data_IF_203634921139
#
_entry.id   IF_203634921139
#
_cell.length_a   1.000
_cell.length_b   1.000
_cell.length_c   1.000
_cell.angle_alpha   90.00
_cell.angle_beta   90.00
_cell.angle_gamma   90.00
#
_symmetry.space_group_name_H-M   'P 1'
#
loop_
_entity.id
_entity.type
_entity.pdbx_description
1 polymer ?
#
# COMPACT_ATOMS: atom_id res chain seq x y z
N UNK A 1 -0.21 100.06 32.74
CA UNK A 1 -1.58 100.67 32.02
C UNK A 1 -1.16 99.99 31.12
N UNK A 2 -1.91 99.19 30.28
CA UNK A 2 -2.25 98.61 29.01
C UNK A 2 -1.57 99.10 27.75
N UNK A 3 -0.97 98.59 26.67
CA UNK A 3 -1.08 97.13 26.07
C UNK A 3 -0.23 96.93 25.11
N UNK A 4 -0.16 95.32 25.03
CA UNK A 4 0.10 94.43 23.87
C UNK A 4 1.21 94.82 22.56
N UNK A 5 1.93 94.26 22.16
CA UNK A 5 2.16 94.01 20.31
C UNK A 5 3.58 93.96 20.65
N UNK A 6 4.17 92.40 20.14
CA UNK A 6 3.93 91.86 19.03
C UNK A 6 5.06 90.67 18.86
N UNK A 7 4.52 89.48 18.67
CA UNK A 7 5.60 88.55 18.53
C UNK A 7 5.34 86.96 18.20
N UNK A 8 4.83 86.79 16.55
CA UNK A 8 4.65 85.47 16.58
C UNK A 8 6.32 84.94 14.81
N UNK A 9 5.86 83.92 15.37
CA UNK A 9 6.98 82.77 14.31
C UNK A 9 8.42 83.05 14.46
N UNK A 10 8.97 81.63 14.99
CA UNK A 10 8.53 80.77 14.34
C UNK A 10 8.70 79.25 14.76
N UNK A 11 7.86 78.18 14.68
CA UNK A 11 7.49 77.41 14.86
C UNK A 11 8.13 76.31 13.53
N UNK A 12 9.56 75.71 13.35
CA UNK A 12 9.35 75.34 12.01
C UNK A 12 10.68 74.09 12.01
N UNK A 13 11.81 73.82 13.04
CA UNK A 13 13.02 73.01 13.08
C UNK A 13 13.02 71.92 14.21
N UNK A 14 12.30 71.16 14.67
CA UNK A 14 12.87 70.44 15.86
C UNK A 14 11.66 69.18 15.59
N UNK A 15 10.92 68.83 14.76
CA UNK A 15 10.02 67.79 14.17
C UNK A 15 10.78 66.71 13.45
N UNK A 16 11.70 67.41 12.58
CA UNK A 16 12.81 66.25 12.17
C UNK A 16 14.55 66.19 12.09
N UNK A 17 14.31 65.31 13.83
CA UNK A 17 15.39 64.71 14.23
C UNK A 17 14.83 63.43 15.51
N UNK A 18 13.85 62.59 15.49
CA UNK A 18 12.97 62.04 15.86
C UNK A 18 12.38 60.77 15.92
N UNK A 19 12.75 60.70 14.15
CA UNK A 19 12.18 59.61 13.41
C UNK A 19 13.68 58.68 12.91
N UNK A 20 14.53 58.32 13.29
CA UNK A 20 15.93 57.81 12.78
C UNK A 20 16.47 56.45 13.80
N UNK A 21 15.70 57.05 15.12
CA UNK A 21 16.21 55.42 16.24
C UNK A 21 14.95 54.78 16.65
N UNK A 22 13.79 54.26 15.99
CA UNK A 22 13.72 53.23 16.59
C UNK A 22 12.70 52.60 15.81
N UNK A 23 14.04 51.49 15.75
CA UNK A 23 14.30 50.38 14.62
C UNK A 23 13.26 49.36 16.22
N UNK A 24 12.51 48.48 16.02
CA UNK A 24 11.65 47.91 16.77
C UNK A 24 12.71 46.62 16.89
N UNK A 25 13.10 45.86 17.98
CA UNK A 25 14.29 44.73 17.91
C UNK A 25 13.00 43.75 16.79
N UNK A 26 14.05 43.41 16.16
CA UNK A 26 13.93 42.02 15.23
C UNK A 26 13.32 40.75 15.99
N UNK A 27 12.69 40.96 17.10
CA UNK A 27 12.77 39.01 17.59
C UNK A 27 10.79 39.26 18.16
N UNK A 28 10.32 39.92 17.23
CA UNK A 28 8.69 39.89 17.36
C UNK A 28 8.07 39.67 15.79
N UNK A 29 8.56 38.83 15.19
CA UNK A 29 8.06 38.46 14.07
C UNK A 29 8.28 36.51 14.99
N UNK A 30 6.81 37.06 15.24
CA UNK A 30 5.97 35.75 15.55
C UNK A 30 6.20 34.82 14.21
N UNK A 31 6.65 33.65 14.45
CA UNK A 31 6.52 32.45 14.25
C UNK A 31 4.95 32.39 13.41
N UNK A 32 4.87 32.65 12.21
CA UNK A 32 3.37 32.71 11.51
C UNK A 32 2.23 31.72 12.82
N UNK A 33 1.41 32.29 13.28
CA UNK A 33 0.84 31.99 13.94
C UNK A 33 0.23 30.17 13.51
N UNK A 34 -0.19 29.90 12.19
CA UNK A 34 0.05 28.64 11.08
C UNK A 34 1.15 27.74 11.34
N UNK A 35 2.45 28.15 11.56
CA UNK A 35 3.70 27.30 11.60
C UNK A 35 3.96 27.18 13.28
N UNK A 36 3.35 28.23 13.71
CA UNK A 36 3.62 27.67 15.28
C UNK A 36 2.44 26.62 15.59
N UNK A 37 1.33 26.69 15.02
CA UNK A 37 -0.18 26.14 15.12
C UNK A 37 0.23 24.43 14.74
N UNK A 38 1.03 24.61 13.76
CA UNK A 38 1.79 23.46 12.73
C UNK A 38 2.68 22.37 13.97
N UNK A 39 3.66 23.37 14.48
CA UNK A 39 4.44 22.72 15.03
C UNK A 39 4.07 21.87 16.43
N UNK A 40 2.53 22.43 17.09
CA UNK A 40 1.92 21.93 18.37
C UNK A 40 1.05 20.61 17.97
N UNK A 41 0.74 20.31 16.67
CA UNK A 41 -0.06 19.16 16.04
C UNK A 41 0.81 17.79 15.99
N UNK A 42 0.63 16.90 16.69
CA UNK A 42 1.59 15.87 16.72
C UNK A 42 1.65 15.39 15.72
N UNK A 43 2.47 14.83 15.06
CA UNK A 43 3.02 14.10 13.50
C UNK A 43 2.32 12.44 13.84
N UNK A 44 1.17 12.06 13.02
CA UNK A 44 1.03 10.47 12.73
C UNK A 44 1.53 9.85 11.91
N UNK A 45 2.01 8.61 11.99
CA UNK A 45 2.45 7.98 10.74
C UNK A 45 1.73 6.14 11.57
N UNK A 46 2.00 5.36 10.50
CA UNK A 46 1.29 3.85 11.09
C UNK A 46 2.79 3.52 11.46
N UNK A 47 3.03 2.34 12.65
CA UNK A 47 4.20 2.22 12.50
C UNK A 47 4.89 1.42 11.51
N UNK A 48 6.66 1.21 11.50
CA UNK A 48 6.91 0.65 10.27
C UNK A 48 6.74 -1.06 10.60
N UNK A 49 6.39 -1.40 11.85
CA UNK A 49 5.59 -3.21 11.82
C UNK A 49 4.84 -3.81 10.61
N UNK A 50 3.98 -2.49 10.06
CA UNK A 50 3.34 -2.74 9.81
C UNK A 50 3.47 -3.33 8.00
N UNK A 51 4.68 -2.86 7.66
CA UNK A 51 5.42 -2.64 6.16
C UNK A 51 5.77 -4.11 5.89
N UNK A 52 5.66 -5.16 6.33
CA UNK A 52 5.97 -6.63 6.18
C UNK A 52 7.22 -6.76 6.77
N UNK A 53 8.12 -7.74 6.11
CA UNK A 53 9.27 -8.16 6.75
C UNK A 53 10.32 -7.40 5.69
N UNK A 54 9.78 -7.04 4.41
CA UNK A 54 10.24 -6.13 2.96
C UNK A 54 10.33 -4.19 3.88
N UNK A 55 9.65 -4.34 4.29
CA UNK A 55 9.65 -3.14 4.77
C UNK A 55 8.52 -2.21 3.56
N UNK A 56 7.99 -3.15 2.68
CA UNK A 56 7.70 -2.50 1.38
C UNK A 56 6.51 -2.67 1.31
N UNK A 57 5.75 -3.30 2.12
CA UNK A 57 4.12 -3.92 1.94
C UNK A 57 2.84 -2.46 2.73
N UNK A 58 2.46 -2.46 1.14
CA UNK A 58 1.43 -1.15 1.47
C UNK A 58 0.04 -1.01 1.95
N UNK A 59 -0.55 -2.21 1.64
CA UNK A 59 -1.74 -2.76 1.80
C UNK A 59 -1.99 -3.93 3.13
N UNK A 60 -3.05 -3.36 3.67
CA UNK A 60 -3.67 -5.01 4.48
C UNK A 60 -4.81 -5.35 4.17
N UNK A 61 -5.14 -6.93 4.22
CA UNK A 61 -6.68 -7.53 3.65
C UNK A 61 -7.13 -8.09 4.58
N UNK A 62 -8.44 -7.61 5.04
CA UNK A 62 -9.09 -7.56 6.49
C UNK A 62 -10.36 -7.81 5.82
N UNK A 63 -11.73 -8.67 6.94
CA UNK A 63 -13.12 -8.81 6.56
C UNK A 63 -13.57 -7.73 6.95
N UNK A 64 -14.77 -7.76 6.95
CA UNK A 64 -15.37 -6.33 7.00
C UNK A 64 -15.77 -5.93 8.43
N UNK A 65 -15.68 -5.34 9.47
CA UNK A 65 -16.10 -5.35 10.76
C UNK A 65 -15.23 -5.70 11.79
N UNK A 66 -13.93 -6.48 11.52
CA UNK A 66 -12.89 -7.08 11.48
C UNK A 66 -12.16 -5.80 12.63
N UNK A 67 -11.88 -5.95 13.96
CA UNK A 67 -10.64 -5.60 14.62
C UNK A 67 -9.27 -5.61 14.63
N UNK A 68 -8.58 -4.66 13.18
CA UNK A 68 -7.24 -4.58 13.09
C UNK A 68 -5.98 -4.01 13.57
N UNK A 69 -5.04 -5.09 14.25
CA UNK A 69 -3.86 -4.24 14.75
C UNK A 69 -3.38 -3.25 13.73
N UNK A 70 -3.35 -2.01 13.61
CA UNK A 70 -2.98 -0.90 13.45
C UNK A 70 -2.25 0.20 14.28
N UNK A 71 -0.92 -0.26 14.48
CA UNK A 71 0.21 0.97 15.72
C UNK A 71 0.13 2.02 14.85
N UNK A 72 0.22 3.12 15.44
CA UNK A 72 0.45 4.34 15.09
C UNK A 72 1.69 4.76 15.99
N UNK A 73 2.35 5.64 14.93
CA UNK A 73 3.68 6.53 15.98
C UNK A 73 3.66 7.52 15.79
N UNK A 74 3.14 8.07 16.92
CA UNK A 74 2.44 9.47 17.62
C UNK A 74 3.88 10.47 17.70
N UNK A 75 4.09 10.94 17.03
CA UNK A 75 5.71 12.57 17.86
C UNK A 75 4.93 13.18 17.73
N UNK A 76 5.21 13.81 19.51
CA UNK A 76 5.07 15.06 20.18
C UNK A 76 3.55 14.82 20.76
N UNK A 77 3.40 13.92 21.09
CA UNK A 77 2.34 13.15 21.91
C UNK A 77 2.77 12.11 22.87
N UNK A 78 2.03 12.23 24.46
CA UNK A 78 1.96 11.30 25.41
C UNK A 78 1.58 9.56 24.94
N UNK A 79 0.76 9.83 23.98
CA UNK A 79 -0.17 8.87 23.63
C UNK A 79 -1.49 9.24 22.52
N UNK A 80 -2.54 8.60 22.54
CA UNK A 80 -3.61 8.83 21.32
C UNK A 80 -4.63 9.22 22.09
N UNK A 81 -4.74 9.68 23.11
CA UNK A 81 -5.24 10.23 23.68
C UNK A 81 -6.09 11.34 23.59
N UNK A 82 -6.86 11.48 22.76
CA UNK A 82 -8.16 13.29 22.19
C UNK A 82 -7.52 12.97 20.56
N UNK A 83 -7.20 12.20 20.37
CA UNK A 83 -7.45 11.43 18.84
C UNK A 83 -8.44 10.88 18.12
N UNK A 84 -8.72 10.81 17.21
CA UNK A 84 -10.15 10.32 16.46
C UNK A 84 -9.94 9.83 14.83
N UNK A 85 -10.21 8.69 14.86
CA UNK A 85 -9.84 8.09 13.20
C UNK A 85 -11.12 8.01 12.57
N UNK A 86 -11.28 8.07 11.18
CA UNK A 86 -12.09 7.51 10.01
C UNK A 86 -11.34 6.99 8.99
N UNK A 87 -11.88 6.12 8.77
CA UNK A 87 -11.62 5.17 7.29
C UNK A 87 -12.07 5.88 5.99
N UNK A 88 -11.25 6.38 5.00
CA UNK A 88 -12.05 6.67 3.93
C UNK A 88 -11.49 5.95 2.65
N UNK A 89 -12.74 6.50 1.45
CA UNK A 89 -12.22 5.56 0.71
C UNK A 89 -11.61 5.96 -0.18
N UNK A 90 -10.06 5.11 -0.97
CA UNK A 90 -9.02 5.48 -1.89
C UNK A 90 -9.59 6.72 -2.79
N UNK A 91 -9.04 7.43 -3.13
CA UNK A 91 -9.03 8.80 -4.51
C UNK A 91 -10.01 9.31 -4.48
N UNK A 92 -10.71 9.12 -2.68
CA UNK A 92 -11.96 10.22 -2.88
C UNK A 92 -11.66 10.67 -1.04
N UNK A 93 -12.67 11.54 -0.97
CA UNK A 93 -13.06 12.12 0.42
C UNK A 93 -14.25 11.40 1.21
N UNK A 94 -15.17 10.40 0.53
CA UNK A 94 -16.07 9.65 0.61
C UNK A 94 -16.03 8.86 2.19
N UNK A 95 -16.27 9.24 3.29
CA UNK A 95 -16.48 8.76 4.28
C UNK A 95 -17.17 6.73 4.26
N UNK A 96 -15.41 6.14 4.41
CA UNK A 96 -15.97 4.87 4.93
C UNK A 96 -16.78 4.02 5.55
N UNK A 97 -16.47 5.11 6.56
CA UNK A 97 -17.23 4.64 8.33
C UNK A 97 -17.35 5.74 8.96
N UNK A 98 -17.59 5.86 10.45
CA UNK A 98 -17.89 6.73 11.21
C UNK A 98 -16.54 7.26 11.90
N UNK A 99 -16.51 8.32 12.71
CA UNK A 99 -15.45 8.83 13.14
C UNK A 99 -15.20 8.47 14.53
N UNK A 100 -14.25 7.33 14.93
CA UNK A 100 -14.18 7.30 16.33
C UNK A 100 -13.59 7.55 17.07
N UNK A 101 -12.89 7.62 18.46
CA UNK A 101 -12.41 7.66 19.74
C UNK A 101 -10.55 6.74 19.14
N UNK A 102 -9.39 7.78 19.24
CA UNK A 102 -8.48 6.69 19.10
C UNK A 102 -8.21 6.23 20.43
N UNK A 103 -8.01 4.95 20.93
CA UNK A 103 -8.10 4.50 22.34
C UNK A 103 -6.62 3.68 22.19
N UNK A 104 -6.24 2.96 21.21
CA UNK A 104 -4.79 2.25 21.47
C UNK A 104 -4.46 1.58 19.90
N UNK A 105 -3.88 0.41 19.99
CA UNK A 105 -3.67 0.21 18.26
C UNK A 105 -4.82 -0.44 17.69
N UNK A 106 -5.45 -0.82 18.04
CA UNK A 106 -6.72 -1.42 16.96
C UNK A 106 -7.70 -0.69 16.51
N UNK A 107 -7.77 -0.80 15.41
CA UNK A 107 -9.20 -0.01 14.80
C UNK A 107 -9.74 -0.89 14.22
N UNK A 108 -11.13 -0.56 14.15
CA UNK A 108 -12.41 -1.63 13.44
C UNK A 108 -12.16 -0.76 12.24
N UNK A 109 -12.33 -2.30 10.98
CA UNK A 109 -12.32 -2.13 9.55
C UNK A 109 -13.64 -1.89 9.26
N UNK A 110 -13.95 -1.04 8.39
CA UNK A 110 -15.21 -0.59 7.45
C UNK A 110 -15.93 -1.86 6.92
N UNK A 111 -17.28 -1.66 7.26
CA UNK A 111 -18.14 -2.48 7.52
C UNK A 111 -18.93 -3.08 5.48
N UNK A 112 -17.96 -1.88 4.91
CA UNK A 112 -18.39 -2.40 3.66
C UNK A 112 -17.06 -2.80 2.92
N UNK A 113 -16.88 -3.80 1.22
CA UNK A 113 -15.89 -3.94 0.92
C UNK A 113 -15.36 -2.85 0.34
N UNK A 114 -14.27 -2.42 0.20
CA UNK A 114 -13.23 -1.37 -0.70
C UNK A 114 -11.97 -1.27 -0.37
N UNK A 115 -10.83 -0.59 -0.46
CA UNK A 115 -9.98 -0.10 -0.63
C UNK A 115 -9.94 1.49 0.44
N UNK A 116 -9.23 1.71 1.31
CA UNK A 116 -9.57 2.95 2.39
C UNK A 116 -7.98 3.16 3.17
N UNK A 117 -8.12 4.48 3.25
CA UNK A 117 -7.05 5.17 4.28
C UNK A 117 -7.30 5.73 5.20
N UNK A 118 -6.55 5.82 5.98
CA UNK A 118 -6.46 6.38 7.92
C UNK A 118 -6.23 7.75 7.95
N UNK A 119 -7.81 8.27 8.16
CA UNK A 119 -7.46 9.57 8.49
C UNK A 119 -7.63 9.68 10.16
N UNK A 120 -6.40 10.42 10.76
CA UNK A 120 -6.41 10.55 11.96
C UNK A 120 -6.55 12.52 12.29
N UNK A 121 -7.79 12.51 13.27
CA UNK A 121 -8.05 13.83 13.74
C UNK A 121 -7.50 14.14 15.33
N UNK A 122 -7.24 15.78 15.80
CA UNK A 122 -7.32 16.23 16.32
C UNK A 122 -6.80 17.60 16.58
N UNK A 123 -7.68 18.05 17.99
CA UNK A 123 -7.89 19.36 17.92
C UNK A 123 -8.37 20.13 16.44
N UNK A 124 -9.37 19.95 15.63
CA UNK A 124 -9.71 19.66 14.15
C UNK A 124 -8.68 19.65 13.25
N UNK A 125 -7.46 19.10 13.64
CA UNK A 125 -6.32 18.99 12.30
C UNK A 125 -6.17 17.43 12.19
N UNK A 126 -6.47 17.37 10.63
CA UNK A 126 -6.20 16.25 10.37
C UNK A 126 -5.31 16.24 9.65
N UNK A 127 -4.85 14.52 9.25
CA UNK A 127 -3.77 14.00 9.34
C UNK A 127 -4.30 12.63 8.05
N UNK A 128 -3.69 12.37 6.96
CA UNK A 128 -4.06 10.90 6.47
C UNK A 128 -2.72 10.72 6.68
N UNK A 129 -3.10 9.07 6.70
CA UNK A 129 -2.34 7.90 6.94
C UNK A 129 -1.73 7.51 5.17
N UNK A 130 -1.07 7.72 4.76
CA UNK A 130 -0.72 7.12 3.62
C UNK A 130 -0.30 5.58 3.06
N UNK A 131 -0.05 5.19 4.01
CA UNK A 131 0.67 3.91 3.94
C UNK A 131 0.56 3.15 5.64
N UNK A 132 0.37 1.72 5.86
CA UNK A 132 -0.68 1.04 4.26
C UNK A 132 -2.06 1.16 4.76
N UNK A 133 -2.49 1.00 3.46
CA UNK A 133 -4.22 1.14 3.27
C UNK A 133 -4.27 -0.01 3.47
N UNK A 134 -5.98 -0.15 3.84
CA UNK A 134 -6.60 -1.30 3.87
C UNK A 134 -7.93 -1.73 2.62
N UNK A 135 -7.74 -3.05 2.78
CA UNK A 135 -8.42 -3.90 1.57
C UNK A 135 -9.48 -4.51 2.42
N UNK A 136 -10.91 -4.33 2.47
CA UNK A 136 -11.86 -5.07 3.30
C UNK A 136 -12.48 -5.54 2.01
N UNK A 137 -12.39 -6.69 2.24
CA UNK A 137 -12.67 -8.09 1.05
C UNK A 137 -13.63 -8.65 1.23
N UNK A 138 -14.54 -8.72 0.40
CA UNK A 138 -15.88 -9.45 0.16
C UNK A 138 -15.27 -10.85 0.62
N UNK A 139 -16.06 -11.78 1.47
CA UNK A 139 -15.74 -13.12 1.92
C UNK A 139 -15.68 -14.16 1.27
N UNK A 140 -15.17 -14.86 1.15
CA UNK A 140 -15.18 -16.36 -0.10
C UNK A 140 -16.42 -16.83 0.05
N UNK A 141 -17.34 -16.80 0.91
CA UNK A 141 -18.70 -17.50 0.86
C UNK A 141 -19.54 -16.44 0.48
N UNK A 142 -19.74 -15.35 -0.35
CA UNK A 142 -20.56 -14.41 -0.45
C UNK A 142 -20.12 -14.98 -1.95
N UNK A 143 -19.45 -15.40 -3.03
CA UNK A 143 -19.68 -16.03 -3.98
C UNK A 143 -20.62 -16.96 -4.02
N UNK A 144 -21.55 -17.01 -4.83
CA UNK A 144 -22.59 -17.45 -5.58
C UNK A 144 -22.45 -18.53 -6.95
N UNK A 145 -22.18 -19.77 -6.83
CA UNK A 145 -21.58 -20.86 -7.68
C UNK A 145 -20.64 -20.48 -8.40
N UNK A 146 -20.34 -19.88 -9.94
CA UNK A 146 -19.18 -19.60 -10.44
C UNK A 146 -18.96 -17.56 -10.36
N UNK A 147 -19.72 -17.30 -9.53
CA UNK A 147 -20.15 -15.72 -9.65
C UNK A 147 -19.84 -15.49 -8.52
N UNK A 148 -19.58 -13.18 -8.47
CA UNK A 148 -19.59 -12.57 -7.40
C UNK A 148 -19.74 -11.52 -8.12
N UNK A 149 -20.97 -10.41 -7.76
CA UNK A 149 -21.87 -9.72 -8.45
C UNK A 149 -21.81 -9.80 -9.50
N UNK A 150 -21.76 -10.80 -10.17
CA UNK A 150 -21.81 -10.77 -12.02
C UNK A 150 -20.68 -11.16 -12.76
N UNK A 151 -19.73 -11.46 -11.87
CA UNK A 151 -18.09 -11.18 -12.25
C UNK A 151 -18.08 -12.77 -12.32
N UNK A 152 -17.28 -13.20 -13.19
CA UNK A 152 -16.81 -14.61 -13.85
C UNK A 152 -16.03 -15.20 -13.17
N UNK A 153 -15.67 -15.51 -11.63
CA UNK A 153 -14.54 -16.32 -11.15
C UNK A 153 -14.36 -17.95 -11.41
N UNK A 154 -15.71 -18.68 -11.47
CA UNK A 154 -15.67 -20.39 -12.20
C UNK A 154 -15.23 -20.64 -10.77
N UNK A 155 -15.44 -22.13 -10.25
CA UNK A 155 -15.07 -22.95 -9.61
C UNK A 155 -13.32 -23.55 -8.55
N UNK A 156 -13.75 -23.33 -7.55
CA UNK A 156 -12.41 -23.28 -7.32
C UNK A 156 -12.81 -25.52 -6.76
N UNK A 157 -11.06 -26.05 -7.01
CA UNK A 157 -11.26 -27.30 -6.73
C UNK A 157 -11.64 -27.90 -4.86
N UNK A 158 -11.71 -26.91 -4.46
CA UNK A 158 -12.44 -27.43 -3.10
C UNK A 158 -13.65 -27.43 -3.20
N UNK A 159 -14.61 -26.47 -3.88
CA UNK A 159 -15.83 -26.67 -4.35
C UNK A 159 -16.80 -27.60 -4.96
N UNK A 160 -15.77 -28.78 -5.32
CA UNK A 160 -15.99 -29.81 -5.71
C UNK A 160 -15.92 -31.25 -4.79
N UNK A 161 -14.76 -30.63 -4.13
CA UNK A 161 -14.35 -32.00 -3.33
C UNK A 161 -15.44 -31.66 -2.12
N UNK A 162 -15.19 -33.32 -1.30
CA UNK A 162 -15.80 -33.55 -0.55
C UNK A 162 -14.68 -33.34 0.73
N UNK A 163 -13.81 -32.82 0.80
CA UNK A 163 -12.51 -32.68 1.72
C UNK A 163 -13.22 -31.17 2.20
N UNK A 164 -13.10 -30.77 3.22
CA UNK A 164 -13.46 -30.16 4.02
C UNK A 164 -12.22 -28.90 4.75
N UNK A 165 -10.55 -29.97 4.35
CA UNK A 165 -9.23 -29.09 4.23
C UNK A 165 -9.29 -28.81 3.06
N UNK A 166 -10.37 -28.44 2.02
CA UNK A 166 -9.60 -28.31 0.14
C UNK A 166 -9.76 -26.56 0.57
N UNK A 167 -8.72 -25.76 -0.24
CA UNK A 167 -7.99 -24.70 0.49
C UNK A 167 -9.16 -23.76 -0.32
N UNK A 168 -9.35 -22.71 0.04
CA UNK A 168 -9.93 -21.15 -0.83
C UNK A 168 -9.26 -19.95 -0.29
N UNK A 169 -9.33 -19.10 -0.81
CA UNK A 169 -9.32 -17.43 -0.46
C UNK A 169 -9.89 -17.48 0.47
N UNK A 170 -9.31 -15.95 1.41
CA UNK A 170 -10.20 -15.90 2.09
C UNK A 170 -11.04 -14.90 1.57
N UNK A 171 -11.40 -14.33 0.51
CA UNK A 171 -11.97 -13.65 0.10
C UNK A 171 -11.59 -12.46 -0.97
N UNK A 172 -12.02 -11.80 -1.65
CA UNK A 172 -11.54 -10.53 -2.54
C UNK A 172 -11.71 -9.46 -2.15
N UNK A 173 -10.98 -8.95 -2.52
CA UNK A 173 -11.07 -7.09 -2.79
C UNK A 173 -11.53 -6.78 -4.33
N UNK A 174 -12.55 -6.11 -3.62
CA UNK A 174 -13.34 -5.38 -5.21
C UNK A 174 -12.88 -3.84 -5.62
N UNK A 175 -12.43 -4.63 -6.75
CA UNK A 175 -11.83 -3.48 -7.46
C UNK A 175 -12.34 -2.80 -8.51
N UNK A 176 -12.44 -1.91 -8.62
CA UNK A 176 -12.93 -0.63 -9.76
C UNK A 176 -11.54 -0.40 -10.49
N UNK A 177 -11.54 0.27 -11.71
CA UNK A 177 -10.85 0.95 -12.65
C UNK A 177 -10.36 2.42 -12.09
N UNK A 178 -10.90 3.18 -10.87
CA UNK A 178 -9.82 4.03 -10.03
C UNK A 178 -9.40 3.32 -9.46
N UNK A 179 -9.28 2.24 -8.99
CA UNK A 179 -8.48 1.31 -7.72
C UNK A 179 -7.19 0.65 -8.28
N UNK A 180 -6.89 0.34 -9.85
CA UNK A 180 -6.06 -0.29 -10.97
C UNK A 180 -4.56 0.45 -10.41
N UNK A 181 -4.47 1.88 -10.16
CA UNK A 181 -2.83 1.93 -9.45
C UNK A 181 -2.96 1.97 -7.89
N UNK A 182 -3.58 1.85 -7.17
CA UNK A 182 -3.71 1.78 -5.64
C UNK A 182 -2.28 0.60 -5.29
N UNK A 183 -1.24 0.92 -4.59
CA UNK A 183 0.19 0.41 -4.59
C UNK A 183 -0.42 -0.52 -3.87
N UNK A 184 0.20 -2.08 -3.79
CA UNK A 184 0.26 -2.99 -2.96
C UNK A 184 0.99 -3.00 -2.14
N UNK A 185 2.31 -2.84 -2.86
CA UNK A 185 3.58 -2.46 -1.82
C UNK A 185 4.96 -1.62 -3.04
N UNK A 186 5.85 -1.38 -2.88
CA UNK A 186 6.62 -0.51 -3.39
C UNK A 186 6.80 -0.79 -4.61
N UNK A 187 6.85 -1.61 -5.37
CA UNK A 187 6.92 -2.24 -7.12
C UNK A 187 5.50 -2.80 -7.42
N UNK A 188 4.43 -3.28 -6.62
CA UNK A 188 3.20 -4.15 -7.12
C UNK A 188 2.27 -3.03 -6.82
N UNK A 189 1.06 -3.28 -7.66
CA UNK A 189 0.09 -2.38 -7.83
C UNK A 189 -1.21 -3.47 -8.14
N UNK A 190 -2.24 -2.80 -7.40
CA UNK A 190 -3.61 -4.19 -7.41
C UNK A 190 -3.67 -4.28 -9.06
N UNK A 191 -3.70 -3.21 -10.28
CA UNK A 191 -3.36 -4.23 -11.71
C UNK A 191 -2.85 -5.16 -12.02
N UNK A 192 -1.90 -5.73 -11.23
CA UNK A 192 -1.11 -6.47 -11.27
C UNK A 192 -1.73 -8.06 -11.06
N UNK A 193 -2.30 -8.02 -9.99
CA UNK A 193 -3.24 -8.87 -9.47
C UNK A 193 -4.61 -8.93 -10.08
N UNK A 194 -5.01 -8.21 -11.22
CA UNK A 194 -6.06 -8.37 -12.22
C UNK A 194 -6.11 -9.54 -12.87
N UNK A 195 -6.66 -10.26 -13.09
CA UNK A 195 -6.74 -11.35 -14.23
C UNK A 195 -7.27 -11.02 -15.47
N UNK A 196 -6.34 -11.23 -16.75
CA UNK A 196 -6.43 -11.08 -17.72
C UNK A 196 -7.34 -11.56 -18.27
N UNK A 197 -8.56 -11.65 -18.45
CA UNK A 197 -9.63 -12.25 -18.94
C UNK A 197 -10.62 -11.03 -19.69
N UNK A 198 -11.13 -11.75 -20.58
CA UNK A 198 -12.09 -10.77 -21.60
C UNK A 198 -13.31 -10.27 -20.85
N UNK A 199 -13.51 -9.87 -19.72
CA UNK A 199 -14.61 -9.48 -19.01
C UNK A 199 -14.78 -7.75 -18.88
N UNK A 200 -15.76 -7.46 -19.52
CA UNK A 200 -15.73 -6.03 -19.25
C UNK A 200 -16.64 -5.73 -18.04
N UNK A 201 -16.69 -6.38 -17.17
CA UNK A 201 -17.80 -5.91 -16.14
C UNK A 201 -17.03 -5.65 -14.95
N UNK A 202 -17.67 -4.56 -14.60
CA UNK A 202 -17.20 -4.13 -13.42
C UNK A 202 -18.11 -4.21 -12.29
N UNK A 203 -17.67 -4.20 -10.75
CA UNK A 203 -16.14 -4.64 -10.53
C UNK A 203 -15.74 -5.40 -10.44
N UNK A 204 -14.48 -5.98 -10.45
CA UNK A 204 -13.69 -6.94 -10.61
C UNK A 204 -13.29 -7.55 -9.39
N UNK A 205 -12.51 -8.77 -9.40
CA UNK A 205 -12.62 -9.01 -7.59
C UNK A 205 -10.62 -10.34 -7.72
N UNK A 206 -9.90 -9.57 -6.84
CA UNK A 206 -8.98 -10.62 -6.53
C UNK A 206 -8.36 -10.78 -5.28
N UNK A 207 -8.35 -12.27 -5.25
CA UNK A 207 -7.37 -12.47 -3.88
C UNK A 207 -6.00 -12.21 -4.19
N UNK A 208 -5.64 -12.42 -2.53
CA UNK A 208 -4.40 -11.60 -2.73
C UNK A 208 -3.75 -11.93 -1.12
N UNK A 209 -2.94 -12.67 -1.23
CA UNK A 209 -2.06 -13.20 0.09
C UNK A 209 -0.97 -12.38 0.53
N UNK A 210 -0.79 -11.68 1.61
CA UNK A 210 0.19 -10.99 1.51
C UNK A 210 1.88 -11.10 1.61
N UNK A 211 1.86 -12.11 2.34
CA UNK A 211 3.42 -13.48 1.69
C UNK A 211 4.21 -13.00 0.36
N UNK A 212 3.14 -13.09 -0.37
CA UNK A 212 3.86 -13.18 -1.71
C UNK A 212 4.48 -11.90 -2.15
N UNK A 213 3.79 -10.64 -2.01
CA UNK A 213 4.16 -9.71 -1.66
C UNK A 213 5.25 -9.01 -0.94
N UNK A 214 5.20 -9.58 0.51
CA UNK A 214 6.60 -9.14 0.78
C UNK A 214 7.76 -10.29 0.75
N UNK A 215 7.21 -11.56 -0.02
CA UNK A 215 8.44 -12.38 -0.79
C UNK A 215 8.96 -11.33 -1.79
N UNK A 216 7.84 -10.76 -2.69
CA UNK A 216 8.56 -10.27 -3.97
C UNK A 216 9.54 -9.04 -4.10
N UNK A 217 9.09 -8.16 -2.63
CA UNK A 217 9.94 -7.19 -2.25
C UNK A 217 11.46 -7.49 -1.60
N UNK A 218 11.12 -8.71 -0.58
CA UNK A 218 12.22 -9.33 -0.46
C UNK A 218 13.64 -9.52 -1.03
N UNK A 219 12.97 -10.36 -2.47
CA UNK A 219 13.81 -11.03 -3.74
C UNK A 219 14.20 -9.50 -4.59
N UNK A 220 13.75 -8.83 -4.72
CA UNK A 220 13.87 -7.24 -4.93
C UNK A 220 15.16 -6.98 -3.92
N UNK A 221 15.10 -6.81 -2.87
CA UNK A 221 16.05 -6.33 -1.74
C UNK A 221 17.40 -7.09 -1.46
N UNK A 222 17.21 -8.38 -2.25
CA UNK A 222 18.32 -9.25 -2.43
C UNK A 222 19.22 -9.14 -4.13
N UNK A 223 18.43 -9.02 -4.57
CA UNK A 223 19.06 -8.48 -6.06
C UNK A 223 19.96 -7.08 -5.97
N UNK A 224 19.70 -6.42 -5.38
CA UNK A 224 20.12 -4.96 -4.82
C UNK A 224 21.48 -4.81 -4.29
N UNK A 225 21.23 -5.50 -3.26
CA UNK A 225 22.03 -6.44 -2.10
C UNK A 225 23.44 -6.86 -2.88
N UNK A 226 23.18 -8.04 -3.78
CA UNK A 226 23.83 -8.73 -4.73
C UNK A 226 24.72 -7.64 -6.27
N UNK A 227 23.81 -6.89 -6.42
CA UNK A 227 24.58 -5.26 -7.13
C UNK A 227 25.20 -4.51 -6.59
N UNK A 228 25.27 -4.83 -5.28
CA UNK A 228 26.24 -3.44 -4.31
C UNK A 228 25.30 -2.64 -4.10
N UNK A 229 24.02 -2.35 -4.73
CA UNK A 229 22.77 -1.01 -4.63
C UNK A 229 22.20 -1.09 -3.36
N UNK A 230 22.05 0.01 -3.01
CA UNK A 230 21.08 0.23 -1.74
C UNK A 230 19.72 0.49 -2.35
N UNK A 231 19.51 0.82 -3.60
CA UNK A 231 17.51 0.77 -3.89
C UNK A 231 17.38 0.11 -4.43
N UNK A 232 16.49 -0.61 -4.05
CA UNK A 232 15.79 -2.01 -4.90
C UNK A 232 14.78 -0.95 -6.01
N UNK A 233 15.92 -0.67 -7.15
CA UNK A 233 15.18 0.14 -8.04
C UNK A 233 15.49 -0.53 -9.45
N UNK A 234 14.40 -1.75 -9.55
CA UNK A 234 14.18 -2.67 -10.66
C UNK A 234 13.02 -2.81 -11.94
N UNK A 235 13.55 -2.65 -12.86
CA UNK A 235 11.84 -2.83 -14.20
C UNK A 235 11.59 -4.55 -14.00
N UNK A 236 10.20 -4.51 -13.16
CA UNK A 236 9.58 -5.51 -12.88
C UNK A 236 8.28 -5.31 -13.99
N UNK A 237 8.16 -7.15 -14.37
CA UNK A 237 7.40 -6.78 -15.15
C UNK A 237 6.14 -8.00 -14.73
N UNK A 238 4.91 -7.71 -14.32
CA UNK A 238 4.06 -8.57 -13.59
C UNK A 238 3.49 -9.37 -15.33
N UNK A 239 3.78 -10.49 -15.41
CA UNK A 239 2.73 -11.72 -16.18
C UNK A 239 1.50 -11.21 -15.86
N UNK A 240 1.31 -11.82 -14.81
CA UNK A 240 0.13 -12.49 -13.85
C UNK A 240 0.34 -12.70 -12.30
N UNK A 241 -0.73 -11.70 -11.39
CA UNK A 241 -0.79 -12.36 -10.14
C UNK A 241 -1.91 -12.91 -10.30
N UNK A 242 -3.41 -13.06 -9.38
CA UNK A 242 -4.48 -13.71 -9.38
C UNK A 242 -4.84 -14.08 -11.05
N UNK A 243 -5.35 -15.39 -10.66
CA UNK A 243 -6.34 -15.96 -11.79
C UNK A 243 -7.57 -16.31 -11.24
N UNK A 244 -8.53 -16.18 -11.56
CA UNK A 244 -10.23 -16.76 -10.94
C UNK A 244 -9.73 -18.37 -11.89
N UNK A 245 -10.28 -19.27 -11.60
CA UNK A 245 -10.43 -20.68 -11.98
C UNK A 245 -10.92 -20.26 -13.17
N UNK A 246 -11.71 -19.93 -13.94
CA UNK A 246 -12.60 -19.64 -14.97
C UNK A 246 -11.32 -19.12 -16.24
N UNK A 247 -10.72 -18.13 -16.00
CA UNK A 247 -9.33 -18.55 -16.74
C UNK A 247 -8.13 -19.26 -16.59
N UNK A 248 -7.82 -19.36 -15.59
CA UNK A 248 -6.91 -20.25 -15.34
C UNK A 248 -7.34 -21.86 -16.13
N UNK A 249 -8.56 -22.20 -16.25
CA UNK A 249 -8.59 -23.26 -17.15
C UNK A 249 -8.84 -23.27 -18.67
N UNK A 250 -8.89 -22.09 -18.76
CA UNK A 250 -8.53 -21.89 -20.41
C UNK A 250 -6.41 -21.28 -21.03
N UNK A 251 -5.89 -21.27 -19.65
CA UNK A 251 -4.34 -21.25 -19.76
C UNK A 251 -3.61 -21.98 -20.35
N UNK A 252 -3.38 -22.65 -21.14
CA UNK A 252 -2.44 -24.33 -21.81
C UNK A 252 -1.48 -24.20 -20.41
N UNK A 253 -1.46 -25.11 -20.63
CA UNK A 253 -0.80 -25.84 -19.29
C UNK A 253 -0.85 -25.65 -17.81
N UNK A 254 -1.64 -24.78 -17.43
CA UNK A 254 -2.02 -24.44 -16.09
C UNK A 254 -2.64 -25.66 -15.41
N UNK A 255 -2.08 -25.74 -14.18
CA UNK A 255 -2.56 -26.83 -13.20
C UNK A 255 -4.04 -26.19 -12.14
N UNK A 256 -4.79 -27.17 -12.39
CA UNK A 256 -5.97 -26.97 -11.99
C UNK A 256 -6.22 -26.64 -10.37
N UNK A 257 -5.11 -26.55 -9.84
CA UNK A 257 -4.77 -26.40 -8.06
C UNK A 257 -3.69 -24.91 -8.12
N UNK A 258 -3.54 -24.76 -9.11
CA UNK A 258 -2.29 -23.45 -9.43
C UNK A 258 -2.53 -22.40 -8.24
N UNK A 259 -1.58 -22.22 -7.50
CA UNK A 259 -1.61 -20.79 -6.81
C UNK A 259 -2.22 -19.74 -7.26
N UNK A 260 -1.78 -19.11 -8.47
CA UNK A 260 -2.50 -18.15 -9.01
C UNK A 260 -4.29 -17.86 -8.56
N UNK A 261 -4.54 -18.91 -7.94
CA UNK A 261 -6.37 -18.96 -7.83
C UNK A 261 -6.36 -18.43 -6.42
N UNK A 262 -5.44 -18.81 -5.71
CA UNK A 262 -5.76 -18.43 -3.98
C UNK A 262 -4.88 -17.16 -3.76
N UNK A 263 -4.39 -16.39 -4.65
CA UNK A 263 -4.03 -15.20 -4.35
C UNK A 263 -2.44 -14.97 -4.31
N UNK A 264 -1.61 -16.49 -3.79
CA UNK A 264 -0.31 -16.50 -3.45
C UNK A 264 0.76 -16.31 -4.23
N UNK A 265 0.31 -16.27 -5.37
CA UNK A 265 1.34 -16.07 -6.31
C UNK A 265 1.31 -15.21 -7.60
N UNK A 266 2.69 -14.46 -7.84
CA UNK A 266 2.55 -14.39 -9.38
C UNK A 266 3.66 -14.46 -10.19
N UNK A 267 3.63 -14.49 -11.25
CA UNK A 267 4.61 -14.58 -12.96
C UNK A 267 5.07 -13.33 -13.01
N UNK A 268 6.51 -13.28 -12.20
CA UNK A 268 7.31 -12.04 -12.68
C UNK A 268 8.50 -12.06 -13.78
N UNK A 269 8.40 -11.24 -14.31
CA UNK A 269 10.22 -11.09 -15.20
C UNK A 269 10.80 -9.91 -14.20
N UNK A 270 12.01 -9.56 -13.96
CA UNK A 270 12.81 -8.83 -13.56
C UNK A 270 13.99 -8.37 -13.97
N UNK A 271 14.15 -7.75 -14.77
CA UNK A 271 16.01 -7.28 -14.53
C UNK A 271 16.70 -7.54 -13.55
N UNK A 272 17.28 -8.45 -13.55
CA UNK A 272 17.89 -8.50 -12.58
C UNK A 272 19.38 -7.74 -12.61
N UNK A 273 20.02 -7.60 -13.68
CA UNK A 273 21.59 -7.14 -13.81
C UNK A 273 21.50 -5.74 -14.18
N UNK A 274 20.46 -5.15 -14.70
CA UNK A 274 20.01 -3.62 -14.48
C UNK A 274 20.68 -3.24 -16.06
N UNK A 275 20.39 -4.23 -17.38
CA UNK A 275 20.65 -4.00 -18.37
C UNK A 275 20.05 -3.65 -19.33
N UNK A 276 18.88 -3.25 -19.01
CA UNK A 276 17.59 -2.80 -19.43
C UNK A 276 16.61 -3.91 -20.46
N UNK A 277 17.27 -5.26 -20.44
CA UNK A 277 17.08 -6.71 -20.74
C UNK A 277 16.20 -7.44 -19.88
N UNK A 278 15.11 -8.32 -20.16
CA UNK A 278 14.45 -9.48 -19.18
C UNK A 278 14.84 -10.42 -19.68
N UNK A 279 16.33 -11.54 -19.50
CA UNK A 279 16.52 -12.63 -20.07
C UNK A 279 16.72 -13.65 -19.00
N UNK A 280 17.09 -15.02 -19.63
CA UNK A 280 17.19 -16.00 -19.17
C UNK A 280 18.13 -16.01 -17.68
N UNK A 281 18.88 -15.24 -17.89
CA UNK A 281 20.39 -15.46 -16.71
C UNK A 281 19.50 -14.27 -16.15
N UNK A 282 18.89 -13.16 -15.97
CA UNK A 282 17.68 -12.95 -15.21
C UNK A 282 17.20 -13.73 -14.09
N UNK A 283 16.17 -14.66 -14.78
CA UNK A 283 15.42 -15.64 -14.09
C UNK A 283 16.30 -16.65 -13.27
N UNK A 284 17.46 -17.02 -13.50
CA UNK A 284 18.40 -17.80 -12.80
C UNK A 284 18.98 -16.94 -10.96
N UNK A 285 19.16 -15.43 -11.89
CA UNK A 285 19.45 -14.27 -10.53
C UNK A 285 18.38 -14.40 -9.04
N UNK A 286 16.81 -14.31 -10.12
CA UNK A 286 15.94 -13.91 -9.07
C UNK A 286 15.23 -15.51 -8.88
N UNK A 287 15.68 -16.48 -9.32
CA UNK A 287 15.77 -18.20 -8.43
C UNK A 287 16.55 -18.21 -7.32
N UNK A 288 17.81 -17.69 -7.55
CA UNK A 288 19.17 -17.29 -6.57
C UNK A 288 18.48 -16.60 -5.00
N UNK A 289 17.97 -15.40 -5.53
CA UNK A 289 17.76 -14.69 -4.65
C UNK A 289 16.40 -14.90 -3.83
N UNK A 290 15.33 -15.72 -4.68
CA UNK A 290 14.07 -16.53 -3.77
C UNK A 290 15.05 -17.57 -3.12
N UNK A 291 15.64 -18.28 -3.55
CA UNK A 291 16.30 -19.32 -2.54
C UNK A 291 16.95 -18.88 -0.96
N UNK A 292 17.54 -17.78 -1.55
CA UNK A 292 18.49 -16.64 -0.20
C UNK A 292 17.21 -16.62 0.50
N UNK A 293 15.96 -16.18 0.15
CA UNK A 293 14.90 -15.62 0.89
C UNK A 293 14.25 -16.14 1.65
N UNK A 294 14.01 -17.26 0.87
CA UNK A 294 13.65 -18.68 1.90
C UNK A 294 14.33 -19.83 3.01
N UNK A 295 15.55 -18.98 2.81
CA UNK A 295 16.36 -19.46 3.81
C UNK A 295 16.65 -18.53 5.37
N UNK A 296 16.06 -17.26 5.03
CA UNK A 296 16.23 -16.72 5.75
C UNK A 296 14.64 -16.06 6.77
N UNK A 297 13.63 -16.27 5.74
CA UNK A 297 12.09 -16.30 6.49
C UNK A 297 11.54 -17.82 5.20
N UNK A 298 11.79 -19.03 6.16
CA UNK A 298 11.04 -19.98 6.13
C UNK A 298 9.84 -20.22 6.27
N UNK A 299 8.99 -19.09 6.49
CA UNK A 299 7.40 -18.68 6.99
C UNK A 299 7.25 -18.71 5.22
N UNK A 300 7.51 -18.06 4.40
CA UNK A 300 7.70 -17.77 3.11
C UNK A 300 8.16 -18.76 1.79
N UNK A 301 8.37 -19.80 2.34
CA UNK A 301 8.86 -21.21 1.91
C UNK A 301 7.72 -21.21 0.54
N UNK A 302 7.67 -21.56 -0.74
CA UNK A 302 6.31 -22.04 -1.75
C UNK A 302 7.26 -22.24 -2.88
N UNK A 303 6.40 -22.56 -3.75
CA UNK A 303 7.13 -22.90 -5.33
C UNK A 303 7.68 -21.51 -6.03
N UNK A 304 8.77 -21.89 -6.68
CA UNK A 304 9.60 -21.30 -7.78
C UNK A 304 9.13 -21.97 -9.33
N UNK A 305 9.18 -21.21 -10.10
CA UNK A 305 9.01 -22.48 -11.41
C UNK A 305 10.04 -21.17 -12.58
N UNK A 306 10.88 -21.20 -13.41
CA UNK A 306 11.32 -20.62 -13.70
C UNK A 306 10.64 -20.88 -15.34
N UNK A 307 10.40 -20.36 -16.36
CA UNK A 307 9.92 -20.50 -18.00
C UNK A 307 10.77 -19.90 -18.40
N UNK A 308 10.99 -20.55 -19.63
CA UNK A 308 11.84 -20.07 -21.03
C UNK A 308 11.11 -20.85 -22.05
N UNK A 309 10.70 -20.24 -22.65
CA UNK A 309 9.90 -20.53 -24.31
C UNK A 309 10.14 -19.31 -25.52
N UNK A 310 9.73 -19.57 -26.58
CA UNK A 310 9.71 -18.69 -27.74
C UNK A 310 8.04 -18.73 -27.56
N UNK A 311 7.48 -18.97 -26.65
CA UNK A 311 5.80 -18.79 -26.43
C UNK A 311 5.63 -16.90 -25.49
N UNK A 312 6.90 -17.26 -24.39
CA UNK A 312 6.47 -15.99 -23.89
C UNK A 312 7.30 -14.96 -24.38
N UNK A 313 6.69 -13.47 -24.13
CA UNK A 313 7.80 -12.25 -24.68
C UNK A 313 8.95 -11.78 -24.15
N UNK A 314 8.72 -12.58 -22.49
CA UNK A 314 9.71 -12.29 -21.83
C UNK A 314 10.33 -13.81 -20.93
N UNK A 315 11.14 -14.23 -21.09
CA UNK A 315 11.47 -15.51 -19.48
C UNK A 315 11.40 -15.06 -18.21
N UNK A 316 10.00 -15.41 -17.57
CA UNK A 316 10.07 -15.06 -16.19
C UNK A 316 9.73 -16.38 -15.00
N UNK A 317 9.73 -15.98 -13.88
CA UNK A 317 9.52 -16.53 -12.46
C UNK A 317 8.39 -16.61 -12.09
N UNK A 318 7.79 -17.73 -12.15
CA UNK A 318 6.77 -18.21 -11.16
C UNK A 318 7.15 -17.93 -9.63
N UNK A 319 6.82 -17.07 -8.98
CA UNK A 319 6.69 -17.17 -7.38
C UNK A 319 5.74 -17.11 -7.12
N UNK A 320 5.75 -18.11 -5.58
CA UNK A 320 4.67 -18.25 -4.60
C UNK A 320 4.94 -18.69 -3.30
N UNK A 321 3.71 -18.31 -2.50
CA UNK A 321 4.02 -18.49 -0.68
C UNK A 321 3.25 -19.58 0.08
N UNK A 322 3.13 -20.59 -0.54
CA UNK A 322 1.98 -21.99 -0.46
C UNK A 322 2.29 -22.51 1.20
N UNK A 323 3.44 -22.16 1.59
CA UNK A 323 4.56 -23.10 2.55
C UNK A 323 4.98 -23.88 2.76
N UNK A 324 4.93 -24.66 1.18
CA UNK A 324 5.98 -25.50 1.15
C UNK A 324 6.91 -25.54 -0.10
N UNK A 325 8.32 -25.83 0.08
CA UNK A 325 9.26 -25.61 -1.47
C UNK A 325 8.82 -26.46 -2.71
N UNK A 326 8.75 -25.84 -3.52
CA UNK A 326 8.63 -26.69 -4.61
C UNK A 326 9.22 -25.76 -5.72
N UNK A 327 10.09 -26.28 -6.98
CA UNK A 327 10.99 -26.20 -8.28
C UNK A 327 10.84 -26.73 -9.66
N UNK A 328 10.43 -25.98 -10.13
CA UNK A 328 10.31 -26.55 -11.99
C UNK A 328 10.87 -25.79 -12.89
N UNK A 329 10.96 -26.38 -14.12
CA UNK A 329 10.86 -25.56 -15.53
C UNK A 329 10.40 -25.49 -16.14
N UNK A 330 9.95 -24.80 -17.21
CA UNK A 330 8.76 -24.52 -18.22
C UNK A 330 9.37 -23.92 -19.28
#
# INVERSE_FOLDING_TARGET
MIQRRTAILLSGLVAITAAVMYQPPGELFADSSADSFRRAVPRVEAAKTMAGTSGEVRMQFVTAGELVVFPLDIRGSAGPLGFRYQWVKVGSDESGDVMRPLSGDTLLAPLTPGFYELNVMRNGVMQRIEAPKLAVIVPFERKFGSTLNGYQIGRYPAEWSRDEAAETPLGFAEVREEHLDVPLTKHLKVRDFVTHDRQTIWPKYIAVDPRVLDKIELVLRELARRRGEESADFTLEVHSGFRTPLHNSGVEGAARDSRHLYGDAADVAIDADGDGRLTLLDAYRVEQAVDWVERLHPELAGGLGVYSSRRYATPYCHIDARGERKRWRG
#
